data_IF_118214480738
#
_entry.id   IF_118214480738
#
_cell.length_a   1.000
_cell.length_b   1.000
_cell.length_c   1.000
_cell.angle_alpha   90.00
_cell.angle_beta   90.00
_cell.angle_gamma   90.00
#
_symmetry.space_group_name_H-M   'P 1'
#
loop_
_entity.id
_entity.type
_entity.pdbx_description
1 polymer ?
#
# COMPACT_ATOMS: atom_id res chain seq x y z
N UNK A 1 -0.95 -47.11 37.78
CA UNK A 1 -0.83 -48.06 36.05
C UNK A 1 -0.99 -46.94 34.65
N UNK A 2 -0.12 -47.33 34.36
CA UNK A 2 0.48 -46.48 32.88
C UNK A 2 1.46 -45.44 32.88
N UNK A 3 2.98 -45.96 32.81
CA UNK A 3 4.39 -45.48 32.88
C UNK A 3 3.68 -44.87 30.92
N UNK A 4 4.72 -43.21 31.15
CA UNK A 4 5.03 -42.78 30.33
C UNK A 4 6.40 -43.48 29.53
N UNK A 5 5.88 -44.38 28.30
CA UNK A 5 7.03 -44.99 27.21
C UNK A 5 8.38 -43.95 26.76
N UNK A 6 9.23 -43.82 27.10
CA UNK A 6 10.35 -42.81 26.56
C UNK A 6 10.60 -43.37 25.07
N UNK A 7 10.46 -42.56 24.48
CA UNK A 7 11.38 -42.47 22.87
C UNK A 7 12.64 -41.86 23.60
N UNK A 8 13.30 -42.79 23.14
CA UNK A 8 14.74 -43.12 22.67
C UNK A 8 15.26 -42.00 21.42
N UNK A 9 15.91 -41.07 21.73
CA UNK A 9 16.85 -40.77 20.10
C UNK A 9 17.71 -41.56 20.13
N UNK A 10 17.74 -42.40 19.74
CA UNK A 10 18.55 -43.20 18.85
C UNK A 10 19.78 -42.23 17.94
N UNK A 11 21.01 -42.46 18.54
CA UNK A 11 21.88 -41.83 17.86
C UNK A 11 22.30 -42.39 16.98
N UNK A 12 22.44 -42.59 15.29
CA UNK A 12 22.83 -42.86 14.50
C UNK A 12 23.92 -41.82 13.68
N UNK A 13 25.25 -42.59 14.65
CA UNK A 13 26.64 -41.96 14.22
C UNK A 13 26.56 -42.13 12.27
N UNK A 14 26.63 -41.72 11.32
CA UNK A 14 27.92 -41.47 10.68
C UNK A 14 28.38 -40.41 9.44
N UNK A 15 29.37 -39.82 10.12
CA UNK A 15 30.46 -39.14 9.23
C UNK A 15 30.57 -38.05 8.02
N UNK A 16 31.11 -36.95 7.83
CA UNK A 16 32.25 -36.79 6.79
C UNK A 16 31.51 -35.94 5.81
N UNK A 17 31.12 -34.28 6.19
CA UNK A 17 32.34 -33.67 5.49
C UNK A 17 31.80 -32.55 5.89
N UNK A 18 32.54 -31.53 6.88
CA UNK A 18 32.51 -29.76 6.74
C UNK A 18 33.56 -29.85 5.72
N UNK A 19 32.65 -29.02 5.19
CA UNK A 19 33.14 -27.67 4.03
C UNK A 19 32.52 -27.88 2.52
N UNK A 20 31.00 -26.87 2.74
CA UNK A 20 30.54 -26.75 1.39
C UNK A 20 29.47 -25.98 1.06
N UNK A 21 28.84 -25.89 2.38
CA UNK A 21 27.55 -25.16 1.97
C UNK A 21 26.98 -23.60 1.79
N UNK A 22 28.47 -22.65 1.76
CA UNK A 22 28.59 -21.31 1.32
C UNK A 22 28.00 -20.65 0.14
N UNK A 23 29.07 -21.27 -0.73
CA UNK A 23 29.22 -21.12 -2.42
C UNK A 23 27.79 -21.05 -3.25
N UNK A 24 27.31 -22.54 -2.83
CA UNK A 24 25.97 -22.50 -3.84
C UNK A 24 24.89 -21.73 -3.00
N UNK A 25 24.55 -21.13 -1.93
CA UNK A 25 23.46 -20.39 -1.60
C UNK A 25 24.11 -19.04 -2.42
N UNK A 26 25.25 -18.51 -2.27
CA UNK A 26 25.89 -17.25 -3.05
C UNK A 26 25.65 -17.22 -4.35
N UNK A 27 25.86 -18.20 -4.87
CA UNK A 27 25.49 -18.72 -6.56
C UNK A 27 24.07 -18.37 -6.71
N UNK A 28 23.21 -19.39 -6.11
CA UNK A 28 21.88 -19.36 -5.87
C UNK A 28 21.06 -17.62 -6.32
N UNK A 29 22.08 -16.89 -4.71
CA UNK A 29 20.95 -15.57 -5.10
C UNK A 29 22.10 -14.78 -6.20
N UNK A 30 22.88 -15.18 -6.89
CA UNK A 30 23.66 -13.80 -7.69
C UNK A 30 22.48 -14.30 -9.37
N UNK A 31 22.33 -15.54 -9.19
CA UNK A 31 21.97 -15.83 -10.36
C UNK A 31 19.88 -15.63 -10.76
N UNK A 32 19.44 -15.27 -9.09
CA UNK A 32 18.37 -14.54 -9.09
C UNK A 32 18.07 -13.06 -8.90
N UNK A 33 19.61 -12.53 -9.02
CA UNK A 33 19.57 -11.18 -9.43
C UNK A 33 19.63 -11.22 -11.41
N UNK A 34 20.43 -11.91 -11.85
CA UNK A 34 20.97 -11.90 -13.40
C UNK A 34 19.42 -12.20 -13.68
N UNK A 35 18.32 -13.67 -13.19
CA UNK A 35 17.52 -13.18 -13.94
C UNK A 35 15.94 -12.42 -13.92
N UNK A 36 16.05 -11.18 -13.04
CA UNK A 36 15.16 -10.05 -13.44
C UNK A 36 15.95 -9.40 -14.32
N UNK A 37 17.03 -9.57 -14.88
CA UNK A 37 17.41 -8.58 -15.91
C UNK A 37 17.46 -9.17 -17.12
N UNK A 38 16.95 -10.44 -17.01
CA UNK A 38 16.82 -11.13 -18.20
C UNK A 38 15.33 -10.91 -19.48
N UNK A 39 16.04 -10.77 -20.83
CA UNK A 39 14.94 -10.31 -21.71
C UNK A 39 13.84 -11.60 -22.25
N UNK A 40 12.43 -11.45 -21.56
CA UNK A 40 11.58 -12.11 -21.71
C UNK A 40 10.67 -11.30 -23.06
N UNK A 41 10.63 -11.73 -24.12
CA UNK A 41 9.16 -11.40 -24.52
C UNK A 41 7.89 -11.25 -24.35
N UNK A 42 7.39 -10.25 -24.35
CA UNK A 42 5.77 -10.05 -23.41
C UNK A 42 4.66 -11.03 -24.30
N UNK A 43 4.37 -11.90 -23.23
CA UNK A 43 2.91 -12.45 -23.96
C UNK A 43 1.58 -12.02 -24.37
N UNK A 44 1.39 -12.45 -25.62
CA UNK A 44 0.04 -11.53 -26.20
C UNK A 44 -0.85 -12.30 -25.15
N UNK A 45 -1.77 -11.37 -24.65
CA UNK A 45 -3.06 -11.25 -24.10
C UNK A 45 -4.12 -10.53 -25.40
N UNK A 46 -5.66 -11.66 -25.39
CA UNK A 46 -6.45 -11.14 -26.07
C UNK A 46 -6.73 -9.72 -25.87
N UNK A 47 -6.89 -8.84 -26.84
CA UNK A 47 -6.66 -7.94 -26.79
C UNK A 47 -8.33 -7.06 -26.44
N UNK A 48 -9.39 -8.03 -26.79
CA UNK A 48 -10.66 -7.78 -26.66
C UNK A 48 -11.03 -7.74 -25.08
N UNK A 49 -10.25 -8.86 -24.53
CA UNK A 49 -10.85 -8.80 -23.02
C UNK A 49 -10.07 -7.86 -22.03
N UNK A 50 -8.50 -7.26 -22.95
CA UNK A 50 -7.81 -6.41 -22.27
C UNK A 50 -8.94 -4.94 -22.23
N UNK A 51 -9.23 -4.82 -23.08
CA UNK A 51 -10.29 -3.83 -23.26
C UNK A 51 -11.20 -3.93 -23.02
N UNK A 52 -12.03 -4.45 -22.55
CA UNK A 52 -13.11 -4.80 -21.77
C UNK A 52 -13.00 -4.74 -20.57
N UNK A 53 -11.94 -5.31 -20.00
CA UNK A 53 -11.55 -5.21 -18.12
C UNK A 53 -10.90 -3.38 -18.06
N UNK A 54 -10.22 -2.97 -18.94
CA UNK A 54 -9.79 -1.41 -18.63
C UNK A 54 -11.45 -0.57 -18.87
N UNK A 55 -12.34 -0.83 -19.78
CA UNK A 55 -13.30 -0.02 -19.72
C UNK A 55 -14.44 -0.58 -19.05
N UNK A 56 -14.21 -1.64 -17.38
CA UNK A 56 -15.42 -1.57 -17.15
C UNK A 56 -14.06 -0.84 -15.70
N UNK A 57 -13.14 -1.13 -15.31
CA UNK A 57 -12.44 -0.27 -14.47
C UNK A 57 -12.33 1.04 -14.93
N UNK A 58 -12.83 1.63 -15.80
CA UNK A 58 -12.86 2.96 -15.74
C UNK A 58 -14.38 3.84 -15.72
N UNK A 59 -15.13 2.55 -15.98
CA UNK A 59 -16.50 2.90 -15.52
C UNK A 59 -16.84 2.76 -14.24
N UNK A 60 -15.80 2.08 -13.32
CA UNK A 60 -15.91 2.06 -11.64
C UNK A 60 -15.37 3.41 -11.24
N UNK A 61 -14.21 4.00 -11.77
CA UNK A 61 -13.55 4.70 -11.09
C UNK A 61 -14.08 6.27 -11.59
N UNK A 62 -14.63 6.20 -12.97
CA UNK A 62 -15.36 7.49 -12.88
C UNK A 62 -16.79 7.72 -12.21
N UNK A 63 -17.04 6.60 -11.42
CA UNK A 63 -18.69 6.40 -10.63
C UNK A 63 -17.83 6.53 -8.56
N UNK A 64 -16.17 6.16 -8.75
CA UNK A 64 -16.18 6.99 -7.46
C UNK A 64 -15.61 8.41 -7.05
N UNK A 65 -14.63 8.64 -8.40
CA UNK A 65 -13.84 9.80 -8.72
C UNK A 65 -15.04 11.18 -8.56
N UNK A 66 -16.71 11.04 -9.42
CA UNK A 66 -17.15 11.98 -9.18
C UNK A 66 -18.41 12.45 -8.58
N UNK A 67 -18.39 11.48 -7.22
CA UNK A 67 -19.08 11.40 -6.29
C UNK A 67 -18.76 11.96 -5.03
N UNK A 68 -16.92 11.88 -4.77
CA UNK A 68 -16.14 12.31 -3.98
C UNK A 68 -15.81 13.63 -4.70
N UNK A 69 -15.69 13.99 -5.76
CA UNK A 69 -15.27 15.15 -5.79
C UNK A 69 -16.03 16.57 -6.45
N UNK A 70 -16.89 16.20 -6.71
CA UNK A 70 -18.21 17.21 -7.18
C UNK A 70 -18.90 17.59 -5.97
N UNK A 71 -19.31 17.08 -4.76
CA UNK A 71 -19.38 17.31 -3.85
C UNK A 71 -18.68 18.23 -3.00
N UNK A 72 -17.46 18.35 -3.12
CA UNK A 72 -16.70 18.87 -2.34
C UNK A 72 -15.98 20.35 -2.85
N UNK A 73 -16.37 20.62 -4.14
CA UNK A 73 -15.87 21.54 -5.21
C UNK A 73 -16.93 22.61 -5.19
N UNK A 74 -17.81 22.78 -5.21
CA UNK A 74 -19.06 23.86 -4.69
C UNK A 74 -19.08 24.61 -3.60
N UNK A 75 -18.26 24.39 -2.63
CA UNK A 75 -18.03 24.71 -1.34
C UNK A 75 -17.06 26.02 -1.35
N UNK A 76 -17.99 27.51 -1.31
CA UNK A 76 -16.82 28.94 -1.14
C UNK A 76 -16.33 28.60 0.33
N UNK A 77 -14.87 28.52 0.34
CA UNK A 77 -14.27 28.85 1.44
C UNK A 77 -13.70 30.13 1.94
N UNK A 78 -13.72 30.45 2.74
CA UNK A 78 -13.62 31.70 3.31
C UNK A 78 -12.27 31.84 3.92
N UNK A 79 -11.54 32.85 3.32
CA UNK A 79 -9.99 33.27 3.52
C UNK A 79 -9.78 33.26 4.87
N UNK A 80 -10.61 34.10 5.87
CA UNK A 80 -10.17 34.38 7.08
C UNK A 80 -10.08 33.01 8.12
N UNK A 81 -11.13 31.66 7.66
CA UNK A 81 -11.25 30.72 8.21
C UNK A 81 -10.02 29.92 8.16
N UNK A 82 -9.47 29.82 6.37
CA UNK A 82 -8.10 29.19 6.12
C UNK A 82 -6.53 29.70 7.20
N UNK A 83 -6.73 31.65 6.96
CA UNK A 83 -5.49 31.92 7.53
C UNK A 83 -5.77 31.46 9.09
N UNK A 84 -6.79 31.10 9.95
CA UNK A 84 -6.69 30.93 11.46
C UNK A 84 -6.15 29.31 11.48
N UNK A 85 -6.99 28.80 10.46
CA UNK A 85 -6.31 26.86 11.07
C UNK A 85 -4.86 27.14 10.43
N UNK A 86 -4.41 27.86 9.81
CA UNK A 86 -2.99 27.54 9.40
C UNK A 86 -2.34 28.63 10.16
N UNK A 87 -2.42 29.33 10.89
CA UNK A 87 -1.88 30.30 11.96
C UNK A 87 -1.98 29.41 13.44
N UNK A 88 -2.99 28.64 13.76
CA UNK A 88 -3.03 27.91 14.78
C UNK A 88 -2.45 26.25 14.79
N UNK A 89 -2.77 25.61 13.80
CA UNK A 89 -2.22 23.93 13.26
C UNK A 89 -1.12 24.09 12.49
N UNK A 90 -0.28 25.26 12.34
CA UNK A 90 0.62 25.02 11.26
C UNK A 90 0.29 24.26 9.87
N UNK A 91 -0.29 24.25 9.25
CA UNK A 91 -0.63 22.79 8.69
C UNK A 91 -0.94 24.15 7.42
N UNK A 92 -0.50 23.06 5.96
CA UNK A 92 -0.57 23.74 4.70
C UNK A 92 -1.57 24.60 4.14
N UNK A 93 -1.91 25.51 3.67
CA UNK A 93 -2.96 26.44 3.04
C UNK A 93 -3.80 25.45 2.16
N UNK A 94 -3.08 24.54 1.54
CA UNK A 94 -4.29 23.47 0.68
C UNK A 94 -4.64 22.43 1.30
N UNK A 95 -3.90 21.84 3.09
CA UNK A 95 -4.48 20.85 3.72
C UNK A 95 -5.65 21.88 4.70
N UNK A 96 -5.23 22.92 4.62
CA UNK A 96 -6.71 23.91 5.72
C UNK A 96 -7.69 23.99 4.86
N UNK A 97 -7.87 24.67 3.11
CA UNK A 97 -9.04 24.23 2.00
C UNK A 97 -9.42 23.29 1.87
N UNK A 98 -8.98 22.30 1.56
CA UNK A 98 -9.24 20.54 2.03
C UNK A 98 -10.23 20.17 3.00
N UNK A 99 -9.67 20.48 4.26
CA UNK A 99 -10.60 20.41 5.37
C UNK A 99 -11.62 20.76 5.79
N UNK A 100 -11.51 22.32 5.39
CA UNK A 100 -12.67 23.15 5.24
C UNK A 100 -13.93 22.70 4.32
N UNK A 101 -12.93 22.47 2.99
CA UNK A 101 -14.53 21.78 1.70
C UNK A 101 -15.27 20.44 2.36
N UNK A 102 -14.60 20.00 3.04
CA UNK A 102 -14.97 18.05 3.44
C UNK A 102 -16.49 18.92 4.73
N UNK A 103 -15.63 19.87 5.07
CA UNK A 103 -16.84 20.06 6.40
C UNK A 103 -17.77 21.62 6.55
N UNK A 104 -17.94 21.51 5.06
CA UNK A 104 -18.59 22.77 4.79
C UNK A 104 -18.74 24.23 5.19
N UNK A 105 -17.24 24.53 5.55
CA UNK A 105 -17.07 25.53 6.34
C UNK A 105 -17.57 25.64 7.62
N UNK A 106 -17.49 24.26 8.53
CA UNK A 106 -17.74 24.32 9.82
C UNK A 106 -16.52 24.29 10.83
N UNK A 107 -15.62 25.65 11.03
CA UNK A 107 -14.31 25.80 11.76
C UNK A 107 -14.26 24.69 12.36
N UNK A 108 -15.02 24.63 13.73
CA UNK A 108 -15.13 23.89 14.23
C UNK A 108 -14.76 22.27 14.49
N UNK A 109 -15.47 21.98 13.82
CA UNK A 109 -15.88 20.25 13.25
C UNK A 109 -14.30 20.02 12.35
N UNK A 110 -13.70 21.21 11.50
CA UNK A 110 -12.43 20.98 11.19
C UNK A 110 -11.44 21.03 11.51
N UNK A 111 -11.34 21.99 13.18
CA UNK A 111 -10.35 21.73 14.08
C UNK A 111 -9.83 20.72 14.95
N UNK A 112 -11.56 19.90 15.62
CA UNK A 112 -11.51 18.73 16.14
C UNK A 112 -11.26 17.49 14.92
N UNK A 113 -11.69 17.88 13.85
CA UNK A 113 -10.93 16.12 13.02
C UNK A 113 -9.76 16.53 12.98
N UNK A 114 -9.33 17.63 12.44
CA UNK A 114 -7.71 18.00 12.52
C UNK A 114 -6.55 17.63 13.68
N UNK A 115 -7.18 17.46 15.00
CA UNK A 115 -6.81 17.31 16.15
C UNK A 115 -6.57 15.83 16.56
N UNK A 116 -8.00 14.92 16.17
CA UNK A 116 -8.15 13.48 16.29
C UNK A 116 -7.77 12.72 15.16
N UNK A 117 -7.22 12.96 14.13
CA UNK A 117 -6.52 12.48 13.11
C UNK A 117 -5.12 12.28 13.37
#
# INVERSE_FOLDING_TARGET
GRAWVGVDCTESERSSSRRGGSMANSREAANQIESVTDFVQEKALDDQKAQQAIASLVASDEQHSREAEDVDMSIKVRPEDVALIVQELEVTQEEAERALRRHKNQVVDTLRSLIEA
#
